data_IF_945264893332
#
_entry.id   IF_945264893332
#
_cell.length_a   1.000
_cell.length_b   1.000
_cell.length_c   1.000
_cell.angle_alpha   90.00
_cell.angle_beta   90.00
_cell.angle_gamma   90.00
#
_symmetry.space_group_name_H-M   'P 1'
#
loop_
_entity.id
_entity.type
_entity.pdbx_description
1 polymer ?
#
# COMPACT_ATOMS: atom_id res chain seq x y z
N UNK A 1 31.45 -25.05 4.50
CA UNK A 1 30.80 -23.79 3.63
C UNK A 1 30.04 -23.81 2.67
N UNK A 2 28.62 -24.84 2.63
CA UNK A 2 28.06 -24.18 1.35
C UNK A 2 27.21 -23.15 1.26
N UNK A 3 27.21 -22.75 0.44
CA UNK A 3 26.64 -21.03 -0.70
C UNK A 3 25.58 -22.19 -0.87
N UNK A 4 24.13 -21.44 -0.07
CA UNK A 4 22.87 -21.23 -0.52
C UNK A 4 23.04 -20.48 -1.78
N UNK A 5 23.01 -20.95 -2.97
CA UNK A 5 22.28 -20.49 -4.24
C UNK A 5 20.90 -19.64 -4.08
N UNK A 6 21.01 -18.52 -3.54
CA UNK A 6 19.58 -17.82 -3.31
C UNK A 6 19.04 -17.37 -4.52
N UNK A 7 17.99 -18.74 -4.90
CA UNK A 7 17.03 -18.87 -5.83
C UNK A 7 16.42 -17.26 -6.19
N UNK A 8 16.43 -16.39 -7.60
CA UNK A 8 16.11 -15.32 -7.70
C UNK A 8 14.80 -15.51 -7.18
N UNK A 9 14.37 -14.75 -6.48
CA UNK A 9 13.28 -14.57 -5.58
C UNK A 9 12.13 -14.29 -6.97
N UNK A 10 10.89 -14.56 -7.55
CA UNK A 10 9.95 -14.43 -8.28
C UNK A 10 9.90 -12.95 -8.40
N UNK A 11 9.42 -12.64 -9.68
CA UNK A 11 9.24 -11.07 -10.14
C UNK A 11 7.80 -10.91 -9.17
N UNK A 12 7.65 -9.39 -8.21
CA UNK A 12 6.51 -9.55 -8.22
C UNK A 12 5.87 -7.97 -8.93
N UNK A 13 4.93 -8.71 -9.81
CA UNK A 13 3.81 -8.10 -10.58
C UNK A 13 2.38 -7.19 -10.07
N UNK A 14 2.80 -6.26 -9.42
CA UNK A 14 2.26 -4.86 -8.58
C UNK A 14 1.01 -4.85 -9.40
N UNK A 15 0.83 -4.67 -10.96
CA UNK A 15 -0.38 -4.47 -11.28
C UNK A 15 -1.08 -5.48 -11.79
N UNK A 16 -0.53 -7.12 -11.74
CA UNK A 16 -1.25 -7.89 -12.15
C UNK A 16 -2.46 -8.13 -10.24
N UNK A 17 -1.31 -8.25 -9.53
CA UNK A 17 -1.82 -8.34 -7.99
C UNK A 17 -3.41 -6.82 -7.73
N UNK A 18 -3.13 -6.31 -8.08
CA UNK A 18 -3.99 -4.81 -7.84
C UNK A 18 -5.05 -5.44 -8.99
N UNK A 19 -4.95 -5.62 -10.21
CA UNK A 19 -5.74 -6.26 -10.90
C UNK A 19 -6.95 -7.49 -10.73
N UNK A 20 -6.37 -8.54 -9.99
CA UNK A 20 -6.76 -9.49 -9.63
C UNK A 20 -8.02 -9.02 -8.37
N UNK A 21 -9.39 -9.28 -9.16
CA UNK A 21 -10.71 -8.96 -8.00
C UNK A 21 -10.53 -10.11 -6.72
N UNK A 22 -9.84 -11.19 -6.88
CA UNK A 22 -10.29 -12.26 -5.91
C UNK A 22 -8.90 -11.66 -4.69
N UNK A 23 -8.29 -11.03 -4.40
CA UNK A 23 -7.70 -10.10 -3.75
C UNK A 23 -7.68 -8.87 -2.92
N UNK A 24 -8.48 -9.47 -1.79
CA UNK A 24 -9.07 -7.86 -1.50
C UNK A 24 -8.32 -7.48 -0.36
N UNK A 25 -7.59 -7.94 -0.09
CA UNK A 25 -6.27 -7.33 1.40
C UNK A 25 -4.58 -7.57 1.10
N UNK A 26 -4.45 -6.49 0.55
CA UNK A 26 -2.82 -6.26 0.49
C UNK A 26 -2.11 -5.66 2.01
N UNK A 27 -1.53 -6.41 2.91
CA UNK A 27 -0.78 -6.00 3.73
C UNK A 27 0.79 -5.46 3.69
N UNK A 28 1.30 -4.23 3.55
CA UNK A 28 2.48 -3.73 3.68
C UNK A 28 3.62 -4.07 4.72
N UNK A 29 4.30 -4.92 4.96
CA UNK A 29 4.99 -5.42 5.55
C UNK A 29 6.29 -5.00 5.83
N UNK A 30 7.30 -5.14 7.04
CA UNK A 30 8.66 -4.49 6.88
C UNK A 30 9.01 -3.76 7.87
N UNK A 31 10.51 -3.42 8.51
CA UNK A 31 11.00 -2.35 9.72
C UNK A 31 10.58 -1.45 9.51
N UNK A 32 10.78 -0.62 10.82
CA UNK A 32 10.96 0.89 10.49
C UNK A 32 11.24 1.72 9.60
N UNK A 33 10.55 2.65 9.40
CA UNK A 33 11.52 3.87 8.27
C UNK A 33 11.65 3.21 6.28
N UNK A 34 10.93 1.79 6.47
CA UNK A 34 10.83 1.27 5.09
C UNK A 34 10.24 1.85 3.95
N UNK A 35 9.07 2.39 4.13
CA UNK A 35 8.44 3.36 3.87
C UNK A 35 6.86 3.04 3.75
N UNK A 36 6.82 1.70 4.54
CA UNK A 36 5.41 1.01 4.26
C UNK A 36 3.91 1.47 4.14
N UNK A 37 3.84 3.01 4.46
CA UNK A 37 3.08 4.12 4.88
C UNK A 37 2.90 4.74 3.24
N UNK A 38 3.87 4.92 2.48
CA UNK A 38 4.06 5.60 1.21
C UNK A 38 3.34 4.98 0.19
N UNK A 39 4.38 2.79 -0.02
CA UNK A 39 4.07 2.35 -0.44
C UNK A 39 2.12 1.52 -0.76
N UNK A 40 1.77 1.67 0.93
CA UNK A 40 0.60 1.26 0.81
C UNK A 40 -0.59 2.47 0.35
N UNK A 41 0.06 3.67 0.65
CA UNK A 41 -0.70 4.79 -0.02
C UNK A 41 -0.66 4.54 -1.67
N UNK A 42 0.35 4.22 -2.61
CA UNK A 42 0.87 4.28 -4.06
C UNK A 42 0.13 3.10 -4.26
N UNK A 43 -0.08 2.16 -4.12
CA UNK A 43 -0.47 0.76 -4.57
C UNK A 43 -2.08 1.01 -4.08
N UNK A 44 -2.74 1.96 -3.05
CA UNK A 44 -4.26 2.12 -3.25
C UNK A 44 -4.59 2.90 -4.08
N UNK A 45 -4.14 3.85 -4.04
CA UNK A 45 -4.11 5.50 -5.65
C UNK A 45 -4.16 4.20 -6.65
N UNK A 46 -3.06 3.92 -7.05
CA UNK A 46 -2.82 3.25 -8.36
C UNK A 46 -4.30 1.86 -8.56
N UNK A 47 -4.82 0.94 -7.75
CA UNK A 47 -5.96 0.65 -7.37
C UNK A 47 -7.19 1.35 -7.86
N UNK A 48 -7.25 2.24 -7.16
CA UNK A 48 -8.44 3.25 -7.61
C UNK A 48 -8.25 3.61 -8.70
N UNK A 49 -7.39 3.90 -9.50
CA UNK A 49 -6.97 4.26 -10.83
C UNK A 49 -7.65 3.08 -11.99
N UNK A 50 -7.47 1.99 -11.18
CA UNK A 50 -7.93 1.20 -12.04
C UNK A 50 -9.53 0.59 -12.15
N UNK A 51 -10.43 1.58 -11.28
CA UNK A 51 -11.69 1.29 -10.46
C UNK A 51 -11.92 0.36 -9.72
N UNK A 52 -10.89 0.43 -8.56
CA UNK A 52 -11.18 -0.53 -7.56
C UNK A 52 -11.91 0.62 -6.42
N UNK A 53 -12.97 0.16 -5.68
CA UNK A 53 -13.07 1.09 -4.31
C UNK A 53 -12.25 0.60 -3.35
N UNK A 54 -11.17 1.53 -3.06
CA UNK A 54 -10.31 0.99 -2.13
C UNK A 54 -10.08 1.89 -1.27
N UNK A 55 -9.72 1.35 0.34
CA UNK A 55 -9.58 2.11 1.73
C UNK A 55 -7.89 1.74 1.91
N UNK A 56 -7.27 2.72 2.31
CA UNK A 56 -5.85 2.33 2.59
C UNK A 56 -5.91 2.95 4.52
N UNK A 57 -5.73 1.66 4.85
CA UNK A 57 -5.27 1.94 6.53
C UNK A 57 -4.03 2.10 7.18
N UNK A 58 -3.57 2.91 7.57
CA UNK A 58 -2.67 3.06 8.50
C UNK A 58 -3.15 2.71 10.37
N UNK A 59 -1.53 2.07 10.64
CA UNK A 59 -1.73 1.72 12.64
C UNK A 59 -0.94 2.96 12.90
N UNK A 60 -0.09 3.61 12.09
CA UNK A 60 0.99 4.59 12.76
C UNK A 60 0.14 5.87 13.24
N UNK A 61 0.73 6.25 14.17
CA UNK A 61 0.02 7.25 15.09
C UNK A 61 0.84 8.71 14.60
N UNK A 62 1.51 8.57 13.80
CA UNK A 62 2.25 9.57 12.57
C UNK A 62 1.02 9.77 11.87
N UNK A 63 0.66 11.32 11.73
CA UNK A 63 0.11 11.88 10.55
C UNK A 63 0.53 11.67 9.12
N UNK A 64 1.72 10.58 8.88
CA UNK A 64 2.37 9.96 7.56
C UNK A 64 1.14 9.64 6.24
N UNK A 65 0.12 9.31 6.67
CA UNK A 65 -1.35 9.08 5.32
C UNK A 65 -1.30 9.94 5.01
N UNK A 66 -2.16 10.88 6.16
CA UNK A 66 -2.66 11.93 5.83
C UNK A 66 -1.61 13.29 4.59
N UNK A 67 -0.34 13.23 5.33
CA UNK A 67 0.45 14.30 4.94
C UNK A 67 0.63 13.07 3.13
N UNK A 68 0.76 11.85 2.84
CA UNK A 68 0.99 11.39 1.76
C UNK A 68 -0.08 11.05 0.63
N UNK A 69 -1.34 12.03 1.53
CA UNK A 69 -2.25 11.33 0.80
C UNK A 69 -3.02 13.32 0.38
N UNK A 70 -2.28 14.63 0.75
CA UNK A 70 -2.85 15.09 0.82
C UNK A 70 -4.00 15.68 1.55
N UNK A 71 -4.10 15.20 2.92
CA UNK A 71 -5.35 15.30 3.63
C UNK A 71 -4.52 16.08 4.58
N UNK A 72 -5.52 17.27 5.60
CA UNK A 72 -5.25 17.77 6.71
C UNK A 72 -5.18 17.12 8.37
N UNK A 73 -6.05 16.14 7.99
CA UNK A 73 -6.02 15.32 9.61
C UNK A 73 -6.93 13.69 9.21
N UNK A 74 -6.50 13.17 9.49
CA UNK A 74 -7.39 11.03 9.46
C UNK A 74 -8.10 10.77 11.01
N UNK A 75 -8.84 10.78 11.41
CA UNK A 75 -9.33 9.74 12.15
C UNK A 75 -9.80 8.47 11.98
N UNK A 76 -10.51 7.66 13.05
CA UNK A 76 -10.81 6.83 12.54
C UNK A 76 -12.01 6.10 11.97
N UNK A 77 -12.47 7.12 11.01
CA UNK A 77 -13.06 7.03 9.87
C UNK A 77 -12.73 7.49 8.32
N UNK A 78 -12.65 6.68 7.54
CA UNK A 78 -12.64 6.57 6.39
C UNK A 78 -12.93 7.94 5.71
N UNK A 79 -11.81 8.63 4.87
CA UNK A 79 -12.11 9.89 4.02
C UNK A 79 -11.80 9.64 2.51
N UNK A 80 -12.89 9.99 1.73
CA UNK A 80 -11.85 9.95 0.31
C UNK A 80 -10.98 10.73 0.10
N UNK A 81 -10.35 10.78 -0.65
CA UNK A 81 -9.30 11.61 -1.57
C UNK A 81 -9.62 12.23 -2.42
N UNK A 82 -9.45 13.48 -2.67
CA UNK A 82 -10.18 14.28 -3.96
C UNK A 82 -9.26 14.10 -5.35
N UNK A 83 -9.93 13.88 -5.86
CA UNK A 83 -9.29 13.86 -7.35
C UNK A 83 -9.03 12.30 -7.82
N UNK A 84 -8.97 11.49 -7.34
CA UNK A 84 -8.89 9.91 -7.42
C UNK A 84 -10.05 9.18 -7.82
#
# INVERSE_FOLDING_TARGET
>A
MTGHLLARAPRLDIDQILADRSIRIIVCTGAGGVGKTTTAAALGLRAAEEGRDVCVLTIDPAKRLAQAMGLSSLDNTPRQVPGV
#
